data_IF_542698125248
#
_entry.id   IF_542698125248
#
_cell.length_a   1.000
_cell.length_b   1.000
_cell.length_c   1.000
_cell.angle_alpha   90.00
_cell.angle_beta   90.00
_cell.angle_gamma   90.00
#
_symmetry.space_group_name_H-M   'P 1'
#
loop_
_entity.id
_entity.type
_entity.pdbx_description
1 polymer ?
#
# COMPACT_ATOMS: atom_id res chain seq x y z
N UNK A 1 -20.62 -8.18 16.13
CA UNK A 1 -19.27 -7.80 16.27
C UNK A 1 -18.38 -8.40 17.28
N UNK A 2 -17.12 -8.47 16.58
CA UNK A 2 -15.95 -8.97 17.57
C UNK A 2 -15.34 -7.69 18.47
N UNK A 3 -14.98 -6.70 18.13
CA UNK A 3 -14.66 -5.92 18.28
C UNK A 3 -14.87 -4.48 17.51
N UNK A 4 -14.32 -3.54 18.49
CA UNK A 4 -14.31 -1.89 18.10
C UNK A 4 -13.89 -1.14 18.67
N UNK A 5 -12.66 -0.63 18.30
CA UNK A 5 -11.94 0.52 18.56
C UNK A 5 -11.93 2.04 18.15
N UNK A 6 -11.54 3.10 18.53
CA UNK A 6 -11.17 4.12 18.01
C UNK A 6 -10.52 4.75 17.78
N UNK A 7 -9.44 5.45 17.02
CA UNK A 7 -8.49 6.49 16.84
C UNK A 7 -7.95 7.13 18.07
N UNK A 8 -9.32 8.03 17.68
CA UNK A 8 -9.65 9.50 18.47
C UNK A 8 -8.32 10.41 18.31
N UNK A 9 -7.56 10.48 16.97
CA UNK A 9 -7.22 11.42 15.98
C UNK A 9 -8.01 11.75 14.99
N UNK A 10 -8.04 11.00 14.29
CA UNK A 10 -8.99 11.18 13.03
C UNK A 10 -9.66 10.05 11.94
N UNK A 11 -10.37 10.07 11.13
CA UNK A 11 -11.04 9.14 9.91
C UNK A 11 -10.16 8.08 9.79
N UNK A 12 -10.46 6.87 9.43
CA UNK A 12 -9.69 5.72 9.07
C UNK A 12 -9.98 5.82 7.36
N UNK A 13 -8.73 5.51 6.74
CA UNK A 13 -8.72 5.98 5.09
C UNK A 13 -8.18 4.35 4.72
N UNK A 14 -7.57 3.09 5.55
CA UNK A 14 -7.21 2.43 5.01
C UNK A 14 -6.66 1.31 6.10
N UNK A 15 -6.66 0.08 5.58
CA UNK A 15 -6.92 -0.85 6.70
C UNK A 15 -6.08 -2.22 5.84
N UNK A 16 -5.63 -3.30 6.71
CA UNK A 16 -4.84 -4.67 6.62
C UNK A 16 -4.91 -5.44 7.52
N UNK A 17 -5.04 -6.88 7.33
CA UNK A 17 -4.98 -7.71 8.63
C UNK A 17 -3.00 -8.34 8.03
N UNK A 18 -2.81 -8.56 9.47
CA UNK A 18 -1.51 -9.41 9.29
C UNK A 18 -2.22 -10.82 9.08
N UNK A 19 -0.72 -11.17 8.80
CA UNK A 19 -1.10 -12.33 7.41
C UNK A 19 -1.34 -13.72 8.97
N UNK A 20 -0.65 -13.67 10.28
CA UNK A 20 -0.48 -14.70 11.32
C UNK A 20 -1.06 -14.34 12.69
N UNK A 21 -0.61 -13.37 12.77
CA UNK A 21 -0.98 -12.47 14.05
C UNK A 21 -2.12 -11.42 14.59
N UNK A 22 -3.07 -11.38 15.74
CA UNK A 22 -4.52 -10.78 15.86
C UNK A 22 -4.00 -9.41 16.06
N UNK A 23 -3.27 -8.95 14.61
CA UNK A 23 -2.82 -7.59 14.11
C UNK A 23 -4.34 -6.95 13.20
N UNK A 24 -3.96 -5.63 13.30
CA UNK A 24 -4.47 -4.82 11.82
C UNK A 24 -3.51 -3.49 11.87
N UNK A 25 -3.23 -2.94 10.78
CA UNK A 25 -3.07 -1.84 10.24
C UNK A 25 -3.92 -1.10 10.26
N UNK A 26 -4.40 -0.23 10.60
CA UNK A 26 -4.83 0.98 9.76
C UNK A 26 -4.47 1.96 9.66
N UNK A 27 -4.46 3.25 8.03
CA UNK A 27 -4.13 4.96 7.92
C UNK A 27 -5.07 5.74 8.19
N UNK A 28 -4.46 6.43 8.75
CA UNK A 28 -5.53 7.80 9.09
C UNK A 28 -5.61 8.92 7.97
N UNK A 29 -6.50 9.94 8.02
CA UNK A 29 -6.39 11.40 7.57
C UNK A 29 -5.43 12.06 7.52
N UNK A 30 -5.26 12.09 9.17
CA UNK A 30 -3.77 12.62 9.82
C UNK A 30 -2.43 12.65 9.57
N UNK A 31 -2.45 11.66 8.98
CA UNK A 31 -1.19 11.15 8.17
C UNK A 31 -0.49 10.26 9.04
N UNK A 32 -1.56 9.52 10.00
CA UNK A 32 -0.81 9.08 11.47
C UNK A 32 -0.91 7.44 10.62
N UNK A 33 -0.40 6.52 11.07
CA UNK A 33 -0.66 4.93 10.64
C UNK A 33 -0.35 4.05 12.28
N UNK A 34 -1.66 3.20 12.34
CA UNK A 34 -1.60 2.71 13.81
C UNK A 34 -1.65 1.00 13.34
N UNK A 35 -1.13 0.51 14.48
CA UNK A 35 -0.73 -0.98 14.38
C UNK A 35 -1.32 -1.49 16.03
N UNK A 36 -2.78 -2.21 15.99
CA UNK A 36 -3.51 -2.95 16.77
C UNK A 36 -3.14 -3.76 17.00
N UNK A 37 -3.62 -4.52 17.79
CA UNK A 37 -3.96 -6.13 18.40
C UNK A 37 -5.45 -5.79 18.80
N UNK A 38 -6.82 -6.80 17.70
CA UNK A 38 -7.89 -6.65 17.64
C UNK A 38 -8.51 -7.45 18.26
N UNK A 39 -7.67 -8.48 18.71
CA UNK A 39 -7.78 -9.57 20.38
C UNK A 39 -7.90 -8.98 21.51
N UNK A 40 -6.69 -8.14 21.79
CA UNK A 40 -6.40 -7.55 23.16
C UNK A 40 -7.29 -5.93 23.49
N UNK A 41 -7.80 -5.67 21.75
CA UNK A 41 -7.96 -4.03 21.79
C UNK A 41 -6.67 -3.33 22.33
N UNK A 42 -5.52 -3.44 22.06
CA UNK A 42 -4.43 -2.53 22.92
C UNK A 42 -3.83 -2.27 21.18
N UNK A 43 -4.02 -0.79 21.42
CA UNK A 43 -2.65 0.28 20.31
C UNK A 43 -1.18 -0.20 20.72
N UNK A 44 -0.71 -1.23 19.69
CA UNK A 44 0.68 -1.47 20.27
C UNK A 44 1.56 -0.39 19.21
N UNK A 45 1.31 0.27 18.36
CA UNK A 45 2.28 1.23 17.71
C UNK A 45 1.39 2.64 17.50
N UNK A 46 2.27 3.35 16.75
CA UNK A 46 1.51 4.46 15.91
C UNK A 46 2.85 4.91 15.05
N UNK A 47 2.70 5.28 13.94
CA UNK A 47 3.83 5.46 12.81
C UNK A 47 3.13 6.67 12.58
N UNK A 48 4.03 7.89 12.08
CA UNK A 48 4.13 9.16 12.15
C UNK A 48 5.02 10.11 11.35
N UNK A 49 4.98 9.73 10.04
CA UNK A 49 6.33 10.14 9.31
C UNK A 49 5.44 10.34 7.38
N UNK A 50 4.33 10.39 7.36
CA UNK A 50 3.61 10.86 6.11
C UNK A 50 2.96 12.09 6.65
N UNK A 51 3.02 13.16 5.66
CA UNK A 51 2.67 14.10 5.65
C UNK A 51 1.51 14.69 4.77
N UNK A 52 0.24 14.78 5.75
CA UNK A 52 -1.46 14.53 4.80
C UNK A 52 -1.86 12.70 4.84
N UNK A 53 -2.92 13.32 4.85
CA UNK A 53 -3.51 11.74 4.63
C UNK A 53 -2.42 10.51 4.04
N UNK A 54 -2.88 9.39 4.86
CA UNK A 54 -2.31 7.95 4.41
C UNK A 54 -3.29 7.29 3.96
N UNK A 55 -3.84 7.04 2.60
CA UNK A 55 -4.50 6.62 1.99
C UNK A 55 -4.77 4.60 1.95
N UNK A 56 -3.81 4.18 1.86
CA UNK A 56 -3.48 2.60 1.96
C UNK A 56 -2.36 1.85 2.64
N UNK A 57 -2.47 0.78 3.02
CA UNK A 57 -1.48 0.34 3.88
C UNK A 57 -1.44 -0.96 3.42
N UNK A 58 -0.67 -1.91 3.69
CA UNK A 58 -0.48 -3.55 3.17
C UNK A 58 0.39 -4.09 4.21
N UNK A 59 0.33 -5.26 4.83
CA UNK A 59 0.95 -5.92 5.44
C UNK A 59 2.05 -7.16 4.75
N UNK A 60 3.25 -6.86 4.71
CA UNK A 60 3.50 -8.32 3.82
C UNK A 60 3.88 -9.66 4.18
N UNK A 61 3.26 -10.23 3.48
CA UNK A 61 2.72 -11.47 3.51
C UNK A 61 3.26 -12.42 4.69
N UNK A 62 4.95 -12.57 4.55
CA UNK A 62 5.52 -13.41 5.35
C UNK A 62 7.42 -12.46 6.17
N UNK A 63 7.46 -11.79 5.54
CA UNK A 63 8.46 -10.72 6.53
C UNK A 63 8.11 -9.25 7.42
N UNK A 64 8.53 -9.10 8.57
CA UNK A 64 7.79 -7.92 8.94
C UNK A 64 7.98 -6.72 8.79
N UNK A 65 7.51 -6.59 7.33
CA UNK A 65 7.24 -5.15 6.85
C UNK A 65 5.57 -4.93 6.62
N UNK A 66 5.50 -3.33 6.30
CA UNK A 66 4.33 -2.82 5.62
C UNK A 66 4.50 -1.63 4.71
N UNK A 67 3.60 -1.86 3.81
CA UNK A 67 3.63 -0.45 3.20
C UNK A 67 2.54 0.71 2.65
N UNK A 68 2.86 1.95 3.01
CA UNK A 68 1.92 2.50 3.28
C UNK A 68 1.91 4.02 1.67
N UNK A 69 0.86 4.42 1.41
CA UNK A 69 1.22 5.39 0.49
C UNK A 69 0.02 6.45 0.71
N UNK A 70 0.16 7.81 0.08
CA UNK A 70 -0.73 8.64 0.28
C UNK A 70 -0.60 10.22 0.18
N UNK A 71 -1.48 11.35 0.50
CA UNK A 71 -1.36 12.03 -0.57
C UNK A 71 -0.24 13.00 -0.39
N UNK A 72 0.83 12.82 -0.14
CA UNK A 72 2.56 13.31 -0.16
C UNK A 72 3.01 12.79 -1.55
N UNK A 73 2.81 11.83 -1.77
CA UNK A 73 3.03 11.16 -2.77
C UNK A 73 3.92 10.33 -2.95
N UNK A 74 4.10 9.69 -1.43
CA UNK A 74 5.25 9.07 -1.23
C UNK A 74 4.63 7.76 -0.61
N UNK A 75 5.77 6.23 -1.30
CA UNK A 75 5.24 5.06 -0.73
C UNK A 75 6.26 4.98 0.30
N UNK A 76 5.81 4.38 1.51
CA UNK A 76 7.11 4.33 2.63
C UNK A 76 6.88 2.68 2.63
N UNK A 77 7.96 1.97 2.99
CA UNK A 77 7.90 0.76 3.55
C UNK A 77 8.97 0.86 4.99
N UNK A 78 7.90 0.16 5.72
CA UNK A 78 8.41 -0.26 7.22
C UNK A 78 8.83 -1.67 7.83
N UNK A 79 9.65 -1.61 8.55
CA UNK A 79 9.64 -2.43 9.45
C UNK A 79 9.37 -2.77 10.67
N UNK A 80 8.23 -3.47 11.22
CA UNK A 80 7.04 -2.97 12.02
C UNK A 80 8.26 -4.11 13.31
N UNK A 81 9.11 -4.45 13.62
CA UNK A 81 9.99 -4.75 14.38
C UNK A 81 10.82 -3.82 14.75
N UNK A 82 11.44 -3.36 13.87
CA UNK A 82 12.32 -1.99 14.32
C UNK A 82 11.54 -0.54 14.64
N UNK A 83 10.30 -0.73 14.11
CA UNK A 83 9.58 0.55 14.45
C UNK A 83 9.95 1.29 13.28
N UNK A 84 10.55 1.23 12.42
CA UNK A 84 11.21 2.54 11.47
C UNK A 84 10.63 2.38 10.09
N UNK A 85 10.72 3.53 9.36
CA UNK A 85 10.62 3.81 8.02
C UNK A 85 11.90 3.25 7.53
N UNK A 86 11.88 2.24 6.45
CA UNK A 86 13.03 1.42 5.90
C UNK A 86 13.39 2.38 4.65
N UNK A 87 12.47 3.13 3.90
CA UNK A 87 12.91 3.75 2.93
C UNK A 87 11.72 4.41 2.45
N UNK A 88 11.91 5.31 1.28
CA UNK A 88 10.94 5.90 0.43
C UNK A 88 10.76 5.97 -0.65
N UNK A 89 9.82 5.51 -1.82
CA UNK A 89 9.86 5.39 -3.11
C UNK A 89 8.91 6.59 -3.73
N UNK A 90 9.34 7.67 -4.58
CA UNK A 90 9.52 8.21 -5.31
C UNK A 90 9.39 8.21 -6.35
N UNK A 91 8.14 8.87 -7.24
CA UNK A 91 7.67 8.69 -8.57
C UNK A 91 6.34 9.46 -9.38
N UNK A 92 4.97 8.96 -8.65
CA UNK A 92 4.31 9.34 -8.55
C UNK A 92 4.00 10.73 -8.19
N UNK A 93 3.08 11.60 -9.03
CA UNK A 93 3.29 12.78 -9.03
C UNK A 93 2.13 13.45 -8.86
N UNK A 94 1.27 12.67 -8.05
CA UNK A 94 -0.46 12.87 -6.97
C UNK A 94 -0.92 11.90 -6.24
N UNK A 95 -1.82 11.74 -5.44
CA UNK A 95 -2.21 11.15 -4.76
C UNK A 95 -2.09 9.53 -4.77
N UNK A 96 -1.38 9.10 -4.00
CA UNK A 96 -1.81 7.53 -3.98
C UNK A 96 -2.80 6.70 -3.52
N UNK A 97 -3.60 6.09 -4.17
CA UNK A 97 -4.81 5.75 -3.83
C UNK A 97 -4.60 4.49 -2.77
N UNK A 98 -3.73 3.58 -3.79
CA UNK A 98 -3.51 2.39 -3.13
C UNK A 98 -2.14 1.82 -3.44
N UNK A 99 -1.76 0.56 -2.20
CA UNK A 99 -0.23 0.00 -2.50
C UNK A 99 -0.34 -1.27 -1.96
N UNK A 100 -0.11 -1.84 -2.13
CA UNK A 100 0.03 -3.76 -2.29
C UNK A 100 1.23 -4.42 -2.43
N UNK A 101 1.82 -5.19 -1.32
CA UNK A 101 2.56 -6.08 -1.51
C UNK A 101 2.34 -7.24 -2.88
N UNK A 102 3.15 -7.95 -3.29
CA UNK A 102 3.26 -9.14 -4.58
C UNK A 102 3.42 -10.38 -3.34
N UNK A 103 2.16 -11.30 -3.67
CA UNK A 103 2.47 -12.17 -2.66
C UNK A 103 3.55 -13.14 -2.49
N UNK A 104 4.30 -13.29 -3.76
CA UNK A 104 5.86 -13.98 -3.74
C UNK A 104 6.69 -13.16 -4.09
N UNK A 105 6.85 -12.03 -5.49
CA UNK A 105 8.14 -10.95 -6.12
C UNK A 105 8.06 -10.24 -5.29
N UNK A 106 9.02 -9.94 -4.91
CA UNK A 106 9.71 -8.31 -4.22
C UNK A 106 9.15 -7.28 -4.51
N UNK A 107 7.82 -7.27 -5.20
CA UNK A 107 7.50 -5.98 -5.75
C UNK A 107 6.19 -5.75 -5.10
N UNK A 108 5.82 -4.39 -5.08
CA UNK A 108 4.67 -3.28 -4.77
C UNK A 108 3.85 -2.87 -6.24
N UNK A 109 2.58 -2.57 -6.02
CA UNK A 109 1.50 -2.25 -6.51
C UNK A 109 0.90 -0.81 -6.14
N UNK A 110 1.57 0.17 -6.72
CA UNK A 110 0.58 1.56 -6.39
C UNK A 110 -0.22 2.05 -7.94
N UNK A 111 -0.89 2.98 -7.76
CA UNK A 111 -1.90 3.15 -8.41
C UNK A 111 -2.07 4.95 -7.79
N UNK A 112 -2.25 6.04 -8.58
CA UNK A 112 -2.44 6.91 -8.43
C UNK A 112 -3.50 8.16 -9.36
N UNK A 113 -4.00 9.06 -8.59
CA UNK A 113 -4.38 10.57 -9.43
C UNK A 113 -3.45 10.86 -10.26
N UNK A 114 -2.20 10.64 -10.56
CA UNK A 114 -1.16 11.11 -11.67
C UNK A 114 -2.04 9.98 -13.15
N UNK A 115 -2.85 9.25 -12.48
CA UNK A 115 -3.68 8.27 -14.16
C UNK A 115 -3.07 7.12 -14.33
N UNK A 116 -0.98 6.89 -13.18
CA UNK A 116 -0.47 5.65 -13.23
C UNK A 116 -0.82 5.03 -12.69
N UNK A 117 -0.41 3.54 -12.75
CA UNK A 117 0.11 2.11 -12.19
C UNK A 117 1.40 2.26 -12.00
N UNK A 118 2.33 2.22 -10.75
CA UNK A 118 3.56 2.15 -10.80
C UNK A 118 3.51 0.60 -10.24
N UNK A 119 4.44 -0.08 -10.69
CA UNK A 119 5.56 -1.77 -10.25
C UNK A 119 6.79 -1.40 -9.64
N UNK A 120 6.83 -1.90 -8.48
CA UNK A 120 8.30 -1.07 -7.59
C UNK A 120 8.90 -2.44 -6.76
N UNK A 121 10.43 -2.63 -7.60
CA UNK A 121 11.34 -4.00 -6.59
C UNK A 121 11.11 -2.85 -5.25
N UNK A 122 11.01 -3.34 -4.07
CA UNK A 122 11.67 -3.11 -3.27
C UNK A 122 12.71 -3.07 -2.28
N UNK A 123 13.24 -4.19 -2.80
CA UNK A 123 14.74 -4.61 -2.18
C UNK A 123 15.43 -3.79 -3.26
N UNK A 124 15.61 -3.57 -4.52
CA UNK A 124 16.42 -2.67 -5.37
C UNK A 124 16.18 -1.25 -5.20
N UNK A 125 14.64 -1.14 -4.40
CA UNK A 125 14.29 0.21 -4.77
C UNK A 125 13.87 1.02 -6.22
N UNK A 126 13.64 0.64 -7.19
CA UNK A 126 13.27 1.09 -8.36
C UNK A 126 12.05 0.72 -8.89
N UNK A 127 11.32 1.75 -9.59
CA UNK A 127 10.56 1.66 -10.54
C UNK A 127 10.79 0.59 -11.63
N UNK A 128 10.22 0.00 -11.34
CA UNK A 128 10.42 -1.36 -12.61
C UNK A 128 9.15 -1.59 -13.78
N UNK A 129 7.89 -0.92 -13.74
CA UNK A 129 7.00 -0.23 -14.50
C UNK A 129 6.39 0.64 -14.61
N UNK A 130 6.13 1.26 -15.23
CA UNK A 130 5.05 2.33 -15.21
C UNK A 130 3.55 2.04 -16.34
N UNK A 131 2.61 1.40 -15.65
CA UNK A 131 1.13 1.12 -16.52
C UNK A 131 0.66 1.94 -17.11
N UNK A 132 0.52 2.69 -17.99
CA UNK A 132 0.25 3.94 -18.73
C UNK A 132 -1.23 3.51 -19.52
N UNK A 133 -2.27 4.47 -19.45
CA UNK A 133 -3.47 4.08 -20.31
C UNK A 133 -5.01 4.79 -19.90
N UNK A 134 -4.72 4.64 -18.67
CA UNK A 134 -6.09 5.36 -18.43
C UNK A 134 -6.02 7.01 -18.25
N UNK A 135 -7.43 7.38 -18.49
CA UNK A 135 -7.65 8.93 -18.64
C UNK A 135 -8.00 9.26 -17.31
N UNK A 136 -8.22 9.38 -16.30
CA UNK A 136 -8.46 9.65 -14.91
C UNK A 136 -7.57 8.91 -13.70
N UNK A 137 -8.12 9.55 -12.85
CA UNK A 137 -7.19 9.02 -11.41
C UNK A 137 -7.71 7.17 -11.13
N UNK A 138 -6.72 6.69 -11.08
CA UNK A 138 -6.71 5.06 -10.98
C UNK A 138 -6.87 4.77 -9.21
N UNK A 139 -7.87 4.21 -8.96
CA UNK A 139 -8.89 4.34 -7.47
C UNK A 139 -8.42 2.93 -6.92
N UNK A 140 -7.78 1.94 -7.28
CA UNK A 140 -7.68 0.81 -7.19
C UNK A 140 -6.51 -0.01 -8.13
N UNK A 141 -5.48 -0.53 -7.61
CA UNK A 141 -4.90 -1.23 -8.32
C UNK A 141 -4.25 -3.02 -7.62
N UNK A 142 -4.04 -4.13 -8.07
CA UNK A 142 -3.97 -5.06 -7.25
C UNK A 142 -3.42 -6.22 -8.31
N UNK A 143 -2.86 -6.70 -7.48
CA UNK A 143 -1.87 -8.21 -8.02
C UNK A 143 -2.85 -9.09 -7.89
N UNK A 144 -2.66 -10.48 -8.99
CA UNK A 144 -3.38 -11.42 -9.54
C UNK A 144 -3.03 -12.29 -7.99
N UNK A 145 -3.74 -13.23 -7.53
CA UNK A 145 -2.79 -13.70 -6.25
C UNK A 145 -1.70 -15.06 -6.83
N UNK A 146 -2.11 -15.50 -7.86
CA UNK A 146 -1.40 -16.43 -8.72
C UNK A 146 -0.46 -16.33 -10.11
N UNK A 147 -1.25 -15.66 -11.01
CA UNK A 147 -1.31 -15.07 -12.54
C UNK A 147 -0.53 -13.54 -12.47
N UNK A 148 0.21 -13.82 -13.56
CA UNK A 148 1.27 -12.47 -13.34
C UNK A 148 0.34 -11.39 -14.16
N UNK A 149 -0.84 -10.89 -13.32
CA UNK A 149 -1.21 -9.92 -14.11
C UNK A 149 -1.53 -8.71 -12.80
N UNK A 150 -1.99 -7.38 -13.30
CA UNK A 150 -2.57 -6.66 -12.44
C UNK A 150 -4.15 -6.00 -13.29
N UNK A 151 -5.01 -5.89 -12.21
CA UNK A 151 -6.37 -5.26 -12.40
C UNK A 151 -6.60 -3.87 -12.39
N UNK A 152 -6.42 -2.97 -12.44
CA UNK A 152 -6.65 -1.62 -12.01
C UNK A 152 -8.49 -1.07 -12.45
N UNK A 153 -8.90 -0.17 -11.58
CA UNK A 153 -10.25 0.71 -11.73
C UNK A 153 -9.86 1.99 -11.83
N UNK A 154 -10.64 2.57 -12.43
CA UNK A 154 -10.91 3.96 -12.66
C UNK A 154 -11.69 4.98 -12.38
N UNK A 155 -11.99 6.43 -12.42
CA UNK A 155 -12.92 7.44 -12.75
C UNK A 155 -13.10 7.79 -14.33
N UNK A 156 -12.14 7.04 -15.06
CA UNK A 156 -12.61 7.01 -15.97
C UNK A 156 -13.56 5.93 -16.80
N UNK A 157 -13.84 5.35 -15.70
CA UNK A 157 -15.65 4.34 -15.95
C UNK A 157 -14.59 3.23 -16.30
N UNK A 158 -13.65 2.41 -16.82
CA UNK A 158 -12.80 1.35 -17.25
C UNK A 158 -12.16 0.66 -16.42
N UNK A 159 -12.50 -0.62 -16.45
CA UNK A 159 -11.21 -1.62 -15.46
C UNK A 159 -10.76 -2.42 -16.63
N UNK A 160 -8.75 -2.05 -16.05
CA UNK A 160 -8.20 -2.57 -16.93
C UNK A 160 -7.25 -4.15 -16.65
N UNK A 161 -6.98 -4.92 -17.38
CA UNK A 161 -5.65 -6.10 -16.72
C UNK A 161 -4.50 -5.94 -17.47
N UNK A 162 -3.81 -6.07 -17.20
CA UNK A 162 -2.02 -5.72 -17.51
C UNK A 162 -1.47 -6.80 -17.47
N UNK A 163 -1.62 -7.04 -18.23
CA UNK A 163 0.09 -8.65 -18.30
C UNK A 163 1.01 -8.12 -17.33
N UNK A 164 1.94 -8.61 -16.76
CA UNK A 164 2.81 -8.13 -16.27
C UNK A 164 4.21 -9.33 -16.47
N UNK A 165 4.02 -10.11 -17.55
CA UNK A 165 4.91 -11.42 -17.06
C UNK A 165 6.34 -11.00 -17.17
N UNK A 166 6.56 -9.94 -18.29
CA UNK A 166 7.63 -9.85 -18.51
C UNK A 166 8.56 -9.47 -17.58
N UNK A 167 8.31 -8.92 -16.31
CA UNK A 167 8.76 -8.08 -15.14
C UNK A 167 9.70 -9.06 -13.94
N UNK A 168 9.56 -10.39 -14.29
CA UNK A 168 10.51 -11.13 -13.77
C UNK A 168 11.78 -11.40 -14.24
N UNK A 169 11.82 -10.84 -15.73
CA UNK A 169 13.23 -10.68 -16.26
C UNK A 169 14.34 -9.47 -15.57
N UNK A 170 13.51 -8.55 -14.91
CA UNK A 170 14.14 -7.60 -14.72
C UNK A 170 14.12 -7.02 -12.87
N UNK A 171 13.56 -8.03 -12.23
CA UNK A 171 13.91 -8.40 -10.86
C UNK A 171 12.82 -9.40 -10.34
#
# INVERSE_FOLDING_TARGET
MLAKFETKSSRVKGISFHPTRPWLLCSLHDGQIQLWDYRLGTLLETFDEHDGPVRSVDFHPSQPLFVSGGDDYKIRVWNYNNKRSLFTLMGHLDYIRTVQFHPENPWIVSCSDDQNIRIWNWQSRECIAVLTGHNHYVMSAQFHPKEDLVVSASLDQTIRVWDISGLKQKG
#
